data_IF_509711818652
#
_entry.id   IF_509711818652
#
_cell.length_a   1.000
_cell.length_b   1.000
_cell.length_c   1.000
_cell.angle_alpha   90.00
_cell.angle_beta   90.00
_cell.angle_gamma   90.00
#
_symmetry.space_group_name_H-M   'P 1'
#
loop_
_entity.id
_entity.type
_entity.pdbx_description
1 polymer ?
#
# COMPACT_ATOMS: atom_id res chain seq x y z
N UNK A 1 -14.60 10.14 4.53
CA UNK A 1 -14.54 9.05 5.38
C UNK A 1 -13.69 8.22 5.20
N UNK A 2 -12.31 8.00 5.24
CA UNK A 2 -11.58 6.97 4.78
C UNK A 2 -12.08 5.59 5.73
N UNK A 3 -12.93 4.63 4.99
CA UNK A 3 -13.07 3.17 5.50
C UNK A 3 -12.53 2.21 4.46
N UNK A 4 -11.58 1.91 4.69
CA UNK A 4 -10.11 1.04 4.52
C UNK A 4 -11.49 -0.48 4.29
N UNK A 5 -11.64 -1.22 3.33
CA UNK A 5 -12.34 -2.02 3.22
C UNK A 5 -11.53 -3.71 2.58
N UNK A 6 -12.30 -4.76 3.50
CA UNK A 6 -11.36 -5.63 2.80
C UNK A 6 -12.07 -6.44 1.26
N UNK A 7 -11.19 -6.25 0.40
CA UNK A 7 -12.30 -6.55 -1.12
C UNK A 7 -11.72 -8.09 -1.21
N UNK A 8 -11.99 -9.13 0.18
CA UNK A 8 -11.30 -10.56 0.26
C UNK A 8 -13.04 -10.96 0.27
N UNK A 9 -13.49 -9.74 1.14
CA UNK A 9 -15.81 -9.96 1.53
C UNK A 9 -16.13 -10.02 0.59
N UNK A 10 -15.95 -9.14 -0.53
CA UNK A 10 -17.04 -9.24 -1.69
C UNK A 10 -16.67 -8.64 -3.13
N UNK A 11 -16.75 -9.42 -4.29
CA UNK A 11 -16.52 -9.80 -5.16
C UNK A 11 -16.18 -8.13 -6.06
N UNK A 12 -17.74 -7.43 -6.19
CA UNK A 12 -17.92 -6.30 -6.06
C UNK A 12 -16.86 -5.25 -5.81
N UNK A 13 -16.13 -5.18 -4.73
CA UNK A 13 -14.99 -4.41 -4.23
C UNK A 13 -13.91 -4.49 -5.03
N UNK A 14 -13.48 -5.08 -6.21
CA UNK A 14 -12.35 -5.73 -6.79
C UNK A 14 -12.64 -5.08 -8.17
N UNK A 15 -13.90 -5.12 -8.88
CA UNK A 15 -14.67 -4.38 -10.03
C UNK A 15 -14.58 -2.93 -9.80
N UNK A 16 -15.32 -2.21 -8.42
CA UNK A 16 -15.45 -1.23 -7.74
C UNK A 16 -13.58 -0.56 -8.19
N UNK A 17 -12.58 -1.40 -7.52
CA UNK A 17 -11.13 -0.53 -7.42
C UNK A 17 -10.96 -0.89 -9.34
N UNK A 18 -10.86 -2.09 -10.13
CA UNK A 18 -10.92 -1.96 -11.38
C UNK A 18 -11.40 -0.86 -12.13
N UNK A 19 -12.43 -0.25 -12.27
CA UNK A 19 -12.84 0.88 -12.46
C UNK A 19 -12.16 2.10 -11.91
N UNK A 20 -12.33 2.09 -10.75
CA UNK A 20 -11.62 3.87 -10.38
C UNK A 20 -10.25 3.45 -10.90
N UNK A 21 -9.14 2.59 -11.04
CA UNK A 21 -8.15 2.74 -11.59
C UNK A 21 -8.22 2.72 -13.17
N UNK A 22 -8.72 2.36 -13.74
CA UNK A 22 -9.35 2.91 -15.41
C UNK A 22 -9.80 4.54 -14.98
N UNK A 23 -10.44 4.85 -14.33
CA UNK A 23 -10.99 6.15 -14.43
C UNK A 23 -9.90 7.40 -14.24
N UNK A 24 -9.10 7.19 -12.57
CA UNK A 24 -8.27 7.77 -12.13
C UNK A 24 -7.12 7.90 -12.51
N UNK A 25 -6.34 7.51 -13.90
CA UNK A 25 -4.99 7.03 -14.16
C UNK A 25 -4.36 7.45 -12.81
N UNK A 26 -4.30 6.23 -12.59
CA UNK A 26 -3.61 5.54 -11.06
C UNK A 26 -2.01 6.09 -11.29
N UNK A 27 -1.08 6.70 -9.81
CA UNK A 27 -0.13 6.42 -10.08
C UNK A 27 0.45 5.00 -9.75
N UNK A 28 1.66 4.24 -9.36
CA UNK A 28 2.01 3.12 -8.69
C UNK A 28 3.37 3.65 -8.00
N UNK A 29 3.63 3.20 -7.00
CA UNK A 29 4.94 3.44 -6.22
C UNK A 29 5.70 1.98 -5.95
N UNK A 30 4.61 0.65 -5.28
CA UNK A 30 5.24 -0.21 -5.10
C UNK A 30 4.76 -1.63 -5.67
N UNK A 31 5.73 -2.39 -6.74
CA UNK A 31 5.37 -3.38 -7.14
C UNK A 31 6.31 -4.88 -7.25
N UNK A 32 5.06 -5.81 -6.41
CA UNK A 32 5.66 -6.77 -6.29
C UNK A 32 6.87 -6.53 -5.20
N UNK A 33 6.48 -5.91 -4.34
CA UNK A 33 7.67 -5.62 -3.63
C UNK A 33 9.19 -4.73 -3.83
N UNK A 34 8.57 -4.06 -5.08
CA UNK A 34 9.71 -3.31 -5.83
C UNK A 34 9.48 -1.72 -5.88
N UNK A 35 10.53 -0.63 -5.88
CA UNK A 35 9.77 0.99 -6.13
C UNK A 35 9.57 0.92 -7.51
N UNK A 36 8.45 1.10 -8.18
CA UNK A 36 8.11 0.99 -9.06
C UNK A 36 6.78 2.29 -9.66
N UNK A 37 7.73 3.62 -9.61
CA UNK A 37 7.25 4.84 -10.31
C UNK A 37 7.13 5.05 -11.36
N UNK A 38 5.79 4.52 -12.31
CA UNK A 38 5.58 4.45 -13.97
C UNK A 38 4.33 4.85 -14.02
N UNK A 39 4.28 5.01 -15.30
CA UNK A 39 3.00 5.60 -15.91
C UNK A 39 2.69 4.52 -16.95
N UNK A 40 1.40 4.06 -16.79
CA UNK A 40 0.53 3.10 -17.33
C UNK A 40 1.03 2.92 -19.08
N UNK A 41 2.05 2.49 -19.35
CA UNK A 41 1.80 2.83 -20.98
C UNK A 41 0.54 1.74 -21.60
N UNK A 42 1.01 1.90 -22.63
CA UNK A 42 -0.48 1.65 -23.58
C UNK A 42 -0.85 0.54 -23.42
N UNK A 43 -0.87 -0.66 -22.61
CA UNK A 43 -2.00 -1.64 -22.11
C UNK A 43 -2.10 -1.51 -20.52
N UNK A 44 -2.76 -0.37 -20.36
CA UNK A 44 -3.60 -0.56 -19.31
C UNK A 44 -4.38 -1.48 -18.53
N UNK A 45 -4.76 -1.92 -19.39
CA UNK A 45 -5.96 -3.05 -18.43
C UNK A 45 -5.11 -4.40 -18.29
N UNK A 46 -4.17 -4.72 -19.08
CA UNK A 46 -3.26 -5.76 -18.34
C UNK A 46 -2.30 -5.58 -17.38
N UNK A 47 -1.93 -4.28 -16.93
CA UNK A 47 -1.42 -4.18 -15.96
C UNK A 47 -2.36 -4.34 -14.71
N UNK A 48 -3.64 -3.23 -14.93
CA UNK A 48 -4.67 -2.98 -14.00
C UNK A 48 -5.04 -5.09 -13.56
N UNK A 49 -5.01 -5.64 -14.60
CA UNK A 49 -5.54 -7.14 -14.28
C UNK A 49 -4.23 -8.08 -13.29
N UNK A 50 -2.92 -7.43 -13.75
CA UNK A 50 -1.76 -7.88 -13.04
C UNK A 50 -1.90 -7.46 -11.74
N UNK A 51 -2.07 -6.03 -11.16
CA UNK A 51 -2.07 -5.72 -9.79
C UNK A 51 -3.60 -6.48 -9.33
N UNK A 52 -4.62 -6.37 -9.90
CA UNK A 52 -5.51 -6.96 -8.80
C UNK A 52 -5.50 -8.53 -8.87
N UNK A 53 -4.60 -9.32 -9.57
CA UNK A 53 -4.29 -10.84 -9.33
C UNK A 53 -3.53 -10.77 -8.41
N UNK A 54 -2.60 -9.85 -8.37
CA UNK A 54 -1.26 -9.83 -6.87
C UNK A 54 -1.85 -9.49 -5.70
N UNK A 55 -2.70 -8.23 -5.27
CA UNK A 55 -3.70 -8.06 -4.33
C UNK A 55 -4.46 -9.28 -3.90
N UNK A 56 -5.37 -9.67 -4.44
CA UNK A 56 -5.86 -11.11 -4.46
C UNK A 56 -5.10 -12.19 -3.61
N UNK A 57 -3.46 -12.31 -4.27
CA UNK A 57 -3.67 -13.37 -3.75
C UNK A 57 -2.18 -13.15 -2.39
N UNK A 58 -2.50 -11.80 -2.03
CA UNK A 58 -1.80 -11.37 -0.83
C UNK A 58 -2.40 -11.93 0.38
N UNK A 59 -1.81 -11.76 1.91
CA UNK A 59 -2.53 -12.17 3.02
C UNK A 59 -3.22 -10.92 3.32
N UNK A 60 -2.89 -9.91 3.31
CA UNK A 60 -3.55 -8.90 3.85
C UNK A 60 -3.74 -8.18 2.67
N UNK A 61 -5.12 -7.30 2.74
CA UNK A 61 -5.38 -5.98 1.55
C UNK A 61 -6.25 -5.30 2.23
N UNK A 62 -6.16 -4.23 1.68
CA UNK A 62 -7.17 -2.94 2.09
C UNK A 62 -7.48 -1.83 0.56
N UNK A 63 -8.34 -1.48 0.45
CA UNK A 63 -8.50 -0.79 -0.10
C UNK A 63 -9.30 0.42 0.60
N UNK A 64 -8.78 1.63 -0.08
CA UNK A 64 -9.79 3.15 0.30
C UNK A 64 -11.29 3.03 -0.45
N UNK A 65 -11.98 3.91 0.15
CA UNK A 65 -13.25 3.94 -0.77
C UNK A 65 -13.37 5.55 -0.46
N UNK A 66 -14.01 6.32 -1.31
CA UNK A 66 -14.19 7.73 -1.19
C UNK A 66 -15.14 8.56 -2.61
N UNK A 67 -16.13 9.15 -2.37
CA UNK A 67 -17.17 9.60 -2.71
C UNK A 67 -16.79 11.10 -3.86
N UNK A 68 -15.94 11.07 -4.78
CA UNK A 68 -15.70 12.02 -5.55
C UNK A 68 -14.60 12.66 -5.15
N UNK A 69 -13.47 11.92 -4.18
CA UNK A 69 -12.27 12.97 -3.29
C UNK A 69 -10.95 12.06 -3.44
N UNK A 70 -10.23 12.17 -3.73
CA UNK A 70 -8.69 11.90 -3.39
C UNK A 70 -9.25 10.37 -2.80
N UNK A 71 -8.78 9.46 -2.77
CA UNK A 71 -9.30 7.98 -2.49
C UNK A 71 -7.77 7.31 -1.48
N UNK A 72 -7.46 7.04 -0.38
CA UNK A 72 -6.74 7.22 0.37
C UNK A 72 -6.20 5.42 -0.02
N UNK A 73 -4.65 5.38 0.17
CA UNK A 73 -4.22 4.67 -0.95
C UNK A 73 -4.82 2.85 -0.84
N UNK A 74 -4.75 1.91 -2.25
CA UNK A 74 -4.94 0.57 -1.97
C UNK A 74 -3.63 0.03 -1.46
N UNK A 75 -3.42 -1.47 -0.79
CA UNK A 75 -2.07 -1.46 -1.08
C UNK A 75 -2.33 -2.99 -0.22
N UNK A 76 -1.36 -3.99 -0.41
CA UNK A 76 -1.51 -5.41 -0.52
C UNK A 76 0.00 -5.61 0.63
N UNK A 77 -0.25 -6.46 1.72
CA UNK A 77 0.98 -6.81 2.35
C UNK A 77 1.27 -8.33 2.60
N UNK A 78 2.00 -9.14 2.66
CA UNK A 78 2.28 -10.49 2.20
C UNK A 78 3.32 -10.96 4.01
N UNK A 79 2.44 -11.54 4.64
CA UNK A 79 3.37 -12.21 5.69
C UNK A 79 4.40 -12.52 5.81
N UNK A 80 5.67 -12.53 5.84
CA UNK A 80 6.97 -13.37 5.98
C UNK A 80 7.17 -14.11 7.53
N UNK A 81 6.70 -13.80 8.60
CA UNK A 81 6.24 -14.46 9.95
C UNK A 81 5.11 -13.92 10.55
N UNK A 82 4.85 -14.16 11.44
CA UNK A 82 3.50 -14.03 12.54
C UNK A 82 3.60 -12.27 12.58
N UNK A 83 4.67 -11.81 12.76
CA UNK A 83 5.28 -10.54 13.38
C UNK A 83 6.13 -9.88 12.78
N UNK A 84 6.13 -10.44 11.21
CA UNK A 84 7.11 -9.53 10.28
C UNK A 84 6.30 -9.26 8.88
N UNK A 85 6.12 -8.47 8.48
CA UNK A 85 5.61 -8.58 7.07
C UNK A 85 6.25 -7.35 6.27
N UNK A 86 5.81 -7.59 4.80
CA UNK A 86 6.23 -7.13 3.46
C UNK A 86 5.12 -6.00 2.73
N UNK A 87 5.70 -5.11 2.80
CA UNK A 87 4.54 -4.11 1.51
C UNK A 87 4.73 -4.44 0.23
N UNK A 88 3.80 -5.04 -0.46
CA UNK A 88 3.85 -5.64 -1.59
C UNK A 88 3.30 -5.34 -2.79
N UNK A 89 2.14 -4.22 -2.35
CA UNK A 89 1.57 -3.34 -3.87
C UNK A 89 0.91 -2.17 -2.95
N UNK A 90 1.38 -1.02 -3.88
CA UNK A 90 0.69 0.20 -2.71
C UNK A 90 0.35 1.04 -4.40
N UNK A 91 -0.81 1.47 -4.29
CA UNK A 91 -1.44 2.06 -5.72
C UNK A 91 -2.07 3.74 -5.21
N UNK A 92 -0.85 4.74 -5.93
CA UNK A 92 -1.25 6.14 -5.37
C UNK A 92 -2.18 6.79 -6.59
N UNK A 93 -3.04 7.50 -6.36
CA UNK A 93 -3.40 8.44 -7.39
C UNK A 93 -2.62 9.77 -7.94
N UNK A 94 -1.15 9.91 -7.43
CA UNK A 94 -0.69 11.13 -7.59
C UNK A 94 0.64 10.80 -7.20
N UNK A 95 2.39 10.93 -8.36
CA UNK A 95 3.13 11.31 -8.02
C UNK A 95 3.81 12.04 -7.26
N UNK A 96 3.45 13.13 -6.45
CA UNK A 96 3.79 14.08 -5.31
C UNK A 96 4.39 12.97 -4.29
N UNK A 97 5.62 13.42 -4.02
CA UNK A 97 5.91 12.82 -2.59
C UNK A 97 5.35 13.33 -1.24
N UNK A 98 4.61 14.30 -1.20
CA UNK A 98 3.55 14.55 0.00
C UNK A 98 2.70 14.02 -0.22
N UNK A 99 1.71 13.24 -0.97
CA UNK A 99 0.88 12.39 -1.14
C UNK A 99 0.97 11.04 -1.02
N UNK A 100 2.79 10.90 -1.69
CA UNK A 100 3.13 9.06 -1.02
C UNK A 100 3.60 9.10 0.57
N UNK A 101 4.18 10.36 0.95
CA UNK A 101 4.33 10.21 2.58
C UNK A 101 2.60 10.59 3.11
N UNK A 102 1.87 11.07 2.88
CA UNK A 102 0.71 10.74 4.24
C UNK A 102 -0.37 9.63 3.71
N UNK A 103 -0.11 9.01 2.55
CA UNK A 103 -0.32 7.36 1.94
C UNK A 103 -0.06 6.43 2.80
N UNK A 104 2.00 6.35 3.09
CA UNK A 104 2.47 5.60 3.32
C UNK A 104 2.21 5.87 5.22
N UNK A 105 2.22 6.80 5.62
CA UNK A 105 1.79 7.20 7.31
C UNK A 105 0.34 6.33 7.18
N UNK A 106 -0.35 6.59 6.16
CA UNK A 106 -1.95 5.85 7.01
C UNK A 106 -1.37 4.56 6.88
N UNK A 107 -1.22 4.05 5.79
CA UNK A 107 -0.92 2.25 5.71
C UNK A 107 0.02 1.85 6.90
N UNK A 108 0.89 2.61 7.32
CA UNK A 108 2.14 2.09 8.26
C UNK A 108 1.02 2.06 9.85
N UNK A 109 0.22 3.19 9.84
CA UNK A 109 -0.39 3.36 11.26
C UNK A 109 -2.02 2.31 11.21
N UNK A 110 -2.19 2.16 10.09
CA UNK A 110 -3.52 1.36 9.54
C UNK A 110 -3.01 -0.59 9.95
N UNK A 111 -1.85 -0.76 9.21
CA UNK A 111 -1.72 -2.03 9.56
C UNK A 111 -0.90 -2.41 10.76
N UNK A 112 -0.52 -1.56 11.41
CA UNK A 112 0.23 -1.76 12.88
C UNK A 112 -1.51 -2.10 13.91
N UNK A 113 -2.16 -0.81 13.87
CA UNK A 113 -3.76 -0.72 14.46
C UNK A 113 -4.00 -2.61 14.05
N UNK A 114 -4.53 -2.41 13.15
CA UNK A 114 -5.28 -4.17 12.83
C UNK A 114 -4.33 -5.23 12.88
N UNK A 115 -3.14 -5.29 12.94
CA UNK A 115 -2.24 -6.45 13.15
C UNK A 115 -1.28 -6.16 14.46
N UNK A 116 -1.87 -6.67 15.43
CA UNK A 116 -1.62 -5.95 17.02
C UNK A 116 -0.36 -7.30 17.17
N UNK A 117 -0.28 -8.31 16.34
CA UNK A 117 0.74 -8.81 16.75
C UNK A 117 2.31 -8.62 15.72
N UNK A 118 1.97 -7.55 14.80
CA UNK A 118 3.14 -7.64 13.88
C UNK A 118 3.93 -6.49 14.60
N UNK A 119 5.13 -6.45 14.59
CA UNK A 119 6.37 -6.16 15.19
C UNK A 119 7.30 -5.11 14.05
N UNK A 120 7.17 -6.16 12.78
CA UNK A 120 7.93 -5.38 11.57
C UNK A 120 7.28 -5.40 10.62
N UNK A 121 7.01 -4.50 9.55
CA UNK A 121 7.15 -3.94 8.61
C UNK A 121 7.79 -3.38 7.47
N UNK A 122 8.30 -4.23 6.68
CA UNK A 122 9.03 -4.11 5.13
C UNK A 122 8.59 -3.05 4.32
N UNK A 123 9.20 -1.65 4.02
CA UNK A 123 8.10 -1.21 3.13
C UNK A 123 9.78 -1.06 1.90
N UNK A 124 9.90 -1.26 0.64
CA UNK A 124 10.69 -1.57 -0.41
C UNK A 124 11.24 -0.34 -0.91
N UNK A 125 11.34 0.96 -0.42
CA UNK A 125 11.17 2.37 -0.66
C UNK A 125 11.51 2.90 0.46
N UNK A 126 12.49 4.27 0.56
CA UNK A 126 12.83 5.40 1.37
C UNK A 126 12.33 6.60 0.55
N UNK A 127 11.55 6.94 2.19
CA UNK A 127 10.56 8.22 1.83
C UNK A 127 11.22 9.17 3.37
N UNK A 128 11.63 9.97 3.30
CA UNK A 128 11.87 10.65 4.34
C UNK A 128 10.95 11.30 4.92
N UNK A 129 11.20 12.04 6.30
CA UNK A 129 9.79 12.45 6.89
C UNK A 129 8.74 11.79 7.32
N UNK A 130 8.38 10.62 7.22
CA UNK A 130 7.59 9.90 7.69
C UNK A 130 7.32 9.66 9.06
N UNK A 131 6.43 10.48 9.31
CA UNK A 131 5.87 10.67 10.46
C UNK A 131 4.97 9.67 11.33
N UNK A 132 4.70 8.88 12.49
CA UNK A 132 3.73 8.01 12.58
C UNK A 132 3.98 7.64 13.94
N UNK A 133 3.28 7.59 14.64
CA UNK A 133 2.72 7.81 16.33
C UNK A 133 3.55 6.14 16.70
N UNK A 134 4.41 5.71 17.79
CA UNK A 134 4.77 4.42 18.23
C UNK A 134 5.40 3.70 17.54
N UNK A 135 6.55 4.42 16.31
CA UNK A 135 7.03 3.38 15.72
C UNK A 135 8.55 4.02 15.42
N UNK A 136 9.66 2.96 15.22
CA UNK A 136 10.81 3.47 14.92
C UNK A 136 11.16 3.19 13.16
N UNK A 137 11.78 3.98 12.59
CA UNK A 137 11.78 3.88 11.35
C UNK A 137 13.98 3.08 11.13
N UNK A 138 14.23 2.35 10.31
CA UNK A 138 15.55 2.42 9.87
C UNK A 138 15.47 1.88 8.63
N UNK A 139 16.31 2.61 8.10
CA UNK A 139 16.91 3.01 6.40
C UNK A 139 17.69 1.96 6.42
N UNK A 140 17.22 1.23 5.14
CA UNK A 140 18.73 0.24 4.94
C UNK A 140 18.75 0.33 3.43
N UNK A 141 19.98 1.26 3.57
CA UNK A 141 20.37 1.55 1.76
C UNK A 141 20.88 0.84 1.23
N UNK A 142 21.49 -0.46 1.74
CA UNK A 142 21.70 -1.92 0.58
C UNK A 142 20.67 -1.97 0.37
N UNK A 143 19.66 -2.05 0.41
CA UNK A 143 18.75 -3.11 -0.10
C UNK A 143 17.15 -1.81 -0.73
N UNK A 144 18.33 -0.57 -0.27
CA UNK A 144 17.11 0.60 -0.95
C UNK A 144 15.20 0.36 0.01
N UNK A 145 15.27 0.24 1.27
CA UNK A 145 13.72 -0.18 2.28
C UNK A 145 14.11 0.32 3.13
N UNK A 146 12.78 0.81 4.32
CA UNK A 146 12.46 1.12 5.07
C UNK A 146 12.12 0.21 6.11
N UNK A 147 12.63 -0.22 7.25
CA UNK A 147 11.93 -1.31 8.48
C UNK A 147 11.28 -0.28 9.66
N UNK A 148 10.05 -0.62 9.44
CA UNK A 148 9.56 0.14 10.18
C UNK A 148 9.11 -1.30 11.51
N UNK A 149 9.05 -0.38 12.99
CA UNK A 149 9.18 -1.33 13.73
C UNK A 149 8.33 -0.79 14.76
N UNK A 150 7.20 -1.39 15.82
CA UNK A 150 6.53 -0.91 16.50
C UNK A 150 7.61 -0.66 17.69
N UNK A 151 7.06 0.28 18.61
CA UNK A 151 7.84 0.66 19.56
C UNK A 151 6.77 0.39 20.75
N UNK A 152 7.44 -0.57 21.33
CA UNK A 152 6.29 -1.01 22.74
C UNK A 152 6.19 0.13 24.23
N UNK A 153 4.87 0.30 24.18
CA UNK A 153 4.42 0.79 25.34
C UNK A 153 4.66 -0.25 26.45
#
# INVERSE_FOLDING_TARGET
>A
MYIPLDPKKTNESWEKLKKSLISNKFTYTICKGENLISDLGNDMQQCIKGIINRMKQADYVRLGSNRMILMPVHFAVNFISYNKAKLVELINLDDSENTLKNDLTLVIQFIFFENKSLKELVIPLIVNDIEAINIEIEKDEKHHQMIIRRVGK
#
